data_IF_266167924572
#
_entry.id   IF_266167924572
#
_cell.length_a   1.000
_cell.length_b   1.000
_cell.length_c   1.000
_cell.angle_alpha   90.00
_cell.angle_beta   90.00
_cell.angle_gamma   90.00
#
_symmetry.space_group_name_H-M   'P 1'
#
loop_
_entity.id
_entity.type
_entity.pdbx_description
1 polymer ?
#
# COMPACT_ATOMS: atom_id res chain seq x y z
N UNK A 1 -4.26 6.17 -14.75
CA UNK A 1 -4.60 5.20 -13.33
C UNK A 1 -5.86 5.84 -12.98
N UNK A 2 -6.70 5.06 -12.30
CA UNK A 2 -7.79 5.57 -11.33
C UNK A 2 -6.83 4.78 -9.83
N UNK A 3 -7.15 5.54 -8.84
CA UNK A 3 -6.65 4.73 -7.84
C UNK A 3 -8.25 4.72 -5.95
N UNK A 4 -8.72 3.43 -6.17
CA UNK A 4 -9.79 3.51 -5.12
C UNK A 4 -8.53 2.69 -3.68
N UNK A 5 -9.12 2.78 -2.36
CA UNK A 5 -8.44 2.65 -1.79
C UNK A 5 -10.01 1.53 -0.71
N UNK A 6 -9.34 0.57 -0.65
CA UNK A 6 -10.18 -1.03 0.44
C UNK A 6 -10.53 0.11 1.73
N UNK A 7 -12.28 -0.07 2.08
CA UNK A 7 -12.54 0.78 2.93
C UNK A 7 -11.83 0.47 4.33
N UNK A 8 -10.94 -0.77 4.50
CA UNK A 8 -10.52 -1.02 5.86
C UNK A 8 -9.11 0.33 5.64
N UNK A 9 -8.67 0.78 4.66
CA UNK A 9 -7.44 1.63 4.60
C UNK A 9 -8.29 3.22 6.03
N UNK A 10 -8.84 2.98 5.99
CA UNK A 10 -9.13 4.16 7.12
C UNK A 10 -9.19 3.60 8.64
N UNK A 11 -9.30 2.63 9.13
CA UNK A 11 -8.26 1.57 10.18
C UNK A 11 -7.33 1.15 10.11
N UNK A 12 -6.33 1.43 8.86
CA UNK A 12 -4.85 1.23 9.25
C UNK A 12 -4.49 2.60 9.10
N UNK A 13 -5.02 3.56 8.86
CA UNK A 13 -4.38 5.32 8.66
C UNK A 13 -4.78 5.25 10.16
N UNK A 14 -5.51 5.08 11.26
CA UNK A 14 -6.29 5.35 12.79
C UNK A 14 -5.09 4.58 13.33
N UNK A 15 -4.17 3.19 12.73
CA UNK A 15 -3.46 2.47 13.70
C UNK A 15 -1.99 3.51 13.28
N UNK A 16 -2.42 3.84 12.33
CA UNK A 16 -0.51 4.41 12.52
C UNK A 16 -0.89 6.05 12.45
N UNK A 17 -1.68 6.81 13.40
CA UNK A 17 -2.14 7.55 14.26
C UNK A 17 -0.40 8.58 15.28
N UNK A 18 0.14 7.58 15.62
CA UNK A 18 1.26 7.87 16.23
C UNK A 18 2.65 7.99 15.58
N UNK A 19 2.74 8.28 14.25
CA UNK A 19 3.66 8.87 12.78
C UNK A 19 3.04 9.78 12.69
N UNK A 20 3.83 10.67 11.96
CA UNK A 20 3.91 11.23 11.43
C UNK A 20 3.24 11.52 9.74
N UNK A 21 2.44 12.39 9.56
CA UNK A 21 1.74 12.74 8.37
C UNK A 21 1.47 11.28 7.56
N UNK A 22 0.55 10.40 7.92
CA UNK A 22 0.46 9.14 7.74
C UNK A 22 -0.42 9.34 6.31
N UNK A 23 -1.65 9.57 6.46
CA UNK A 23 -2.34 9.92 5.30
C UNK A 23 -1.82 11.11 4.39
N UNK A 24 -1.43 12.46 4.51
CA UNK A 24 -0.82 12.91 3.63
C UNK A 24 0.24 12.17 2.68
N UNK A 25 1.16 11.12 3.62
CA UNK A 25 1.91 10.29 2.87
C UNK A 25 1.54 9.38 1.68
N UNK A 26 0.35 8.70 2.41
CA UNK A 26 -0.55 7.87 1.27
C UNK A 26 -1.11 8.96 -0.07
N UNK A 27 -1.33 9.86 0.68
CA UNK A 27 -2.57 10.56 -0.49
C UNK A 27 -0.99 11.07 -1.71
N UNK A 28 0.19 11.70 -1.03
CA UNK A 28 1.57 11.93 -1.92
C UNK A 28 2.11 10.61 -3.02
N UNK A 29 1.78 9.46 -1.97
CA UNK A 29 1.95 8.12 -3.27
C UNK A 29 1.05 8.51 -4.07
N UNK A 30 0.06 7.91 -3.87
CA UNK A 30 -1.01 7.60 -4.67
C UNK A 30 -1.42 9.10 -5.96
N UNK A 31 -0.81 10.41 -5.66
CA UNK A 31 -0.85 11.38 -6.91
C UNK A 31 0.16 11.26 -7.67
N UNK A 32 1.45 10.67 -7.16
CA UNK A 32 2.98 10.00 -7.87
C UNK A 32 2.16 8.98 -8.74
N UNK A 33 1.51 7.78 -8.10
CA UNK A 33 1.28 6.55 -8.84
C UNK A 33 0.12 6.96 -9.92
N UNK A 34 -0.59 7.64 -9.75
CA UNK A 34 -1.77 7.89 -10.31
C UNK A 34 -1.13 8.47 -11.66
N UNK A 35 -0.01 9.14 -11.83
CA UNK A 35 0.76 9.54 -13.37
C UNK A 35 1.79 8.98 -13.95
N UNK A 36 2.29 7.80 -12.87
CA UNK A 36 3.42 6.75 -12.97
C UNK A 36 3.24 5.79 -13.55
N UNK A 37 2.14 4.96 -12.56
CA UNK A 37 1.81 3.32 -12.99
C UNK A 37 3.03 2.44 -12.21
N UNK A 38 2.94 0.93 -12.91
CA UNK A 38 3.51 0.06 -12.32
C UNK A 38 4.66 0.54 -12.69
N UNK A 39 5.23 0.93 -13.69
CA UNK A 39 6.31 0.98 -14.67
C UNK A 39 7.49 1.81 -14.40
N UNK A 40 7.07 3.16 -13.77
CA UNK A 40 7.91 4.22 -13.78
C UNK A 40 7.91 4.49 -11.76
N UNK A 41 6.86 4.26 -11.36
CA UNK A 41 7.13 4.63 -9.83
C UNK A 41 8.53 3.65 -9.17
N UNK A 42 9.34 4.40 -8.55
CA UNK A 42 10.15 3.38 -7.47
C UNK A 42 10.27 3.14 -6.70
N UNK A 43 10.42 1.67 -6.59
CA UNK A 43 10.51 0.47 -4.79
C UNK A 43 8.87 0.11 -5.21
N UNK A 44 8.42 -0.63 -6.41
CA UNK A 44 7.33 -1.26 -6.75
C UNK A 44 7.95 -2.51 -6.98
N UNK A 45 7.60 -3.67 -6.26
CA UNK A 45 7.72 -4.62 -5.88
C UNK A 45 6.35 -5.80 -6.28
N UNK A 46 6.29 -7.14 -7.15
CA UNK A 46 5.26 -8.09 -7.07
C UNK A 46 5.36 -8.91 -6.11
N UNK A 47 3.75 -8.83 -5.14
CA UNK A 47 3.85 -9.27 -4.07
C UNK A 47 3.18 -10.85 -4.30
N UNK A 48 4.03 -11.68 -3.97
CA UNK A 48 3.54 -13.25 -4.82
C UNK A 48 2.66 -13.80 -3.68
N UNK A 49 1.52 -15.02 -4.48
CA UNK A 49 1.12 -15.70 -3.27
C UNK A 49 -0.35 -15.02 -3.60
N UNK A 50 -0.98 -14.86 -4.82
CA UNK A 50 -1.99 -14.39 -5.24
C UNK A 50 -2.81 -14.84 -6.55
N UNK A 51 -2.17 -15.99 -6.74
CA UNK A 51 -2.61 -16.64 -8.41
C UNK A 51 -2.39 -15.82 -9.20
N UNK A 52 -3.14 -15.71 -10.33
CA UNK A 52 -2.98 -14.53 -11.36
C UNK A 52 -3.21 -12.95 -10.75
N UNK A 53 -3.68 -12.61 -9.68
CA UNK A 53 -4.03 -11.77 -9.37
C UNK A 53 -3.07 -10.64 -9.39
N UNK A 54 -3.15 -9.75 -9.86
CA UNK A 54 -1.78 -8.46 -9.88
C UNK A 54 -1.90 -7.52 -8.93
N UNK A 55 -0.92 -8.59 -7.35
CA UNK A 55 -0.71 -7.30 -6.59
C UNK A 55 0.47 -7.19 -6.46
N UNK A 56 1.11 -6.03 -5.71
CA UNK A 56 2.34 -5.49 -5.20
C UNK A 56 2.02 -4.57 -4.53
N UNK A 57 3.55 -4.23 -3.74
CA UNK A 57 3.83 -3.79 -2.51
C UNK A 57 4.69 -2.64 -2.89
N UNK A 58 4.73 -1.24 -2.27
CA UNK A 58 5.50 0.05 -2.56
C UNK A 58 5.91 0.30 -1.29
N UNK A 59 7.06 1.49 -1.30
CA UNK A 59 7.79 1.40 -0.63
C UNK A 59 7.05 3.44 -0.43
N UNK A 60 6.14 4.13 0.60
CA UNK A 60 5.74 5.34 0.66
C UNK A 60 6.92 5.97 1.25
N UNK A 61 7.14 7.37 1.06
CA UNK A 61 7.84 8.33 1.62
C UNK A 61 7.40 9.13 2.95
N UNK A 62 7.89 8.84 4.34
CA UNK A 62 7.17 9.25 5.07
C UNK A 62 7.11 10.88 5.57
N UNK A 63 6.09 11.39 4.86
CA UNK A 63 6.39 12.88 5.28
C UNK A 63 6.04 13.35 6.58
N UNK A 64 7.40 14.51 6.50
CA UNK A 64 7.53 15.35 8.14
C UNK A 64 8.12 14.49 9.02
N UNK A 65 9.31 13.31 8.41
CA UNK A 65 9.93 12.82 9.10
C UNK A 65 11.42 12.49 8.54
N UNK A 66 12.61 12.62 9.33
CA UNK A 66 13.63 12.82 8.58
C UNK A 66 14.35 11.39 8.83
N UNK A 67 13.73 10.52 8.09
CA UNK A 67 14.01 9.11 7.97
C UNK A 67 14.48 8.51 6.60
N UNK A 68 14.97 7.46 6.44
CA UNK A 68 14.71 6.62 5.14
C UNK A 68 13.72 5.90 4.46
N UNK A 69 13.59 5.65 3.50
CA UNK A 69 12.19 4.63 3.05
C UNK A 69 12.37 3.52 3.70
N UNK A 70 13.65 3.02 3.50
CA UNK A 70 13.53 1.76 4.53
C UNK A 70 12.70 1.61 5.77
N UNK A 71 12.75 2.49 6.55
CA UNK A 71 11.86 2.81 7.80
C UNK A 71 10.63 3.40 7.65
N UNK A 72 10.11 3.75 6.64
CA UNK A 72 8.85 4.80 5.95
C UNK A 72 7.26 3.80 5.54
N UNK A 73 6.74 3.90 5.31
CA UNK A 73 5.33 3.65 5.03
C UNK A 73 5.42 2.49 3.90
N UNK A 74 4.31 1.72 3.81
CA UNK A 74 4.26 0.20 2.85
C UNK A 74 3.05 0.37 2.35
N UNK A 75 2.63 0.46 0.97
CA UNK A 75 1.43 0.28 0.47
C UNK A 75 1.29 -0.77 -0.22
N UNK A 76 0.00 -1.80 0.05
CA UNK A 76 -0.47 -2.93 -0.60
C UNK A 76 -1.41 -2.98 -1.59
N UNK A 77 -1.22 -3.33 -3.18
CA UNK A 77 -2.28 -2.83 -4.09
C UNK A 77 -2.47 -3.84 -4.66
N UNK A 78 -3.88 -4.17 -5.59
CA UNK A 78 -3.62 -4.81 -6.85
C UNK A 78 -4.09 -4.03 -7.95
N UNK A 79 -3.66 -4.22 -9.17
CA UNK A 79 -4.24 -3.73 -10.90
C UNK A 79 -5.25 -4.48 -11.29
N UNK A 80 -6.09 -4.32 -11.21
CA UNK A 80 -7.23 -4.56 -11.85
C UNK A 80 -7.76 -3.92 -13.76
N UNK A 81 -8.26 -5.11 -14.71
CA UNK A 81 -7.80 -5.29 -16.04
C UNK A 81 -8.12 -3.96 -16.75
N UNK A 82 -8.94 -2.69 -15.64
CA UNK A 82 -9.14 -1.74 -16.04
C UNK A 82 -7.79 -0.48 -15.82
N UNK A 83 -6.95 -0.75 -15.12
CA UNK A 83 -5.80 0.05 -14.78
C UNK A 83 -6.77 0.72 -13.62
N UNK A 84 -7.28 -0.27 -12.77
CA UNK A 84 -7.58 0.51 -11.37
C UNK A 84 -6.88 -0.09 -10.83
N UNK A 85 -6.22 0.87 -9.78
CA UNK A 85 -5.39 0.27 -8.91
C UNK A 85 -6.15 0.82 -7.33
N UNK A 86 -6.44 -0.72 -6.85
CA UNK A 86 -7.26 -0.93 -5.63
C UNK A 86 -5.73 -0.84 -4.28
N UNK A 87 -5.93 -0.02 -3.45
CA UNK A 87 -5.27 0.11 -2.10
C UNK A 87 -5.68 -0.88 -0.87
N UNK A 88 -4.79 -1.99 -0.78
CA UNK A 88 -5.64 -3.07 -0.37
C UNK A 88 -4.92 -2.94 1.27
N UNK A 89 -4.07 -2.44 1.15
CA UNK A 89 -3.13 -2.44 3.16
C UNK A 89 -2.20 -1.30 3.30
N UNK A 90 -2.28 -0.30 3.91
CA UNK A 90 -1.40 0.84 4.52
C UNK A 90 -0.97 0.64 5.80
N UNK A 91 0.49 0.61 6.26
CA UNK A 91 0.97 0.25 6.50
C UNK A 91 2.65 1.00 7.03
N UNK A 92 3.06 0.62 8.73
CA UNK A 92 4.28 0.94 8.93
C UNK A 92 5.60 -0.33 8.28
N UNK A 93 6.96 -0.13 8.27
CA UNK A 93 7.90 -0.97 8.15
C UNK A 93 7.77 -1.90 9.92
N UNK A 94 7.92 -2.64 10.05
CA UNK A 94 8.24 -3.32 11.61
C UNK A 94 6.14 -3.83 11.77
N UNK A 95 4.86 -3.57 11.59
CA UNK A 95 4.01 -3.75 12.15
C UNK A 95 3.34 -4.72 11.98
N UNK A 96 3.73 -5.80 10.56
CA UNK A 96 3.06 -7.36 10.75
C UNK A 96 4.31 -8.08 11.61
N UNK A 97 3.97 -8.76 12.09
CA UNK A 97 5.74 -9.29 12.77
C UNK A 97 5.60 -10.45 11.67
N UNK A 98 4.79 -10.75 10.91
CA UNK A 98 5.67 -12.11 9.77
C UNK A 98 4.42 -12.05 8.64
N UNK A 99 5.23 -12.10 7.71
CA UNK A 99 4.63 -12.30 6.50
C UNK A 99 3.23 -12.76 5.75
N UNK A 100 3.29 -14.15 7.03
CA UNK A 100 1.83 -14.73 6.87
C UNK A 100 1.05 -14.08 7.47
N UNK A 101 0.91 -13.23 8.39
CA UNK A 101 0.06 -12.19 8.97
C UNK A 101 -0.72 -11.19 7.70
N UNK A 102 0.39 -10.83 7.15
CA UNK A 102 0.26 -9.85 5.84
C UNK A 102 -0.90 -10.61 4.95
N UNK A 103 -0.44 -12.13 4.66
CA UNK A 103 -1.00 -12.52 3.20
C UNK A 103 -2.40 -13.02 3.42
N UNK A 104 -2.44 -13.03 4.60
CA UNK A 104 -4.02 -13.84 5.10
C UNK A 104 -4.58 -12.18 5.06
N UNK A 105 -3.89 -10.74 5.92
CA UNK A 105 -5.13 -9.73 5.80
C UNK A 105 -5.26 -9.60 4.72
N UNK A 106 -4.59 -9.64 3.65
CA UNK A 106 -4.40 -9.40 2.23
C UNK A 106 -5.79 -10.12 1.32
N UNK A 107 -5.62 -11.67 1.56
CA UNK A 107 -6.50 -12.49 1.15
C UNK A 107 -8.03 -11.91 1.63
N UNK A 108 -7.91 -11.47 2.91
CA UNK A 108 -9.20 -11.12 3.74
C UNK A 108 -10.00 -10.36 2.86
N UNK A 109 -9.10 -9.27 2.03
CA UNK A 109 -9.61 -8.38 1.97
C UNK A 109 -9.61 -7.92 0.07
N UNK A 110 -8.88 -8.77 -0.66
CA UNK A 110 -9.24 -9.07 -1.49
C UNK A 110 -10.53 -10.34 -2.03
N UNK A 111 -10.84 -11.44 -0.71
CA UNK A 111 -12.23 -12.13 -0.96
C UNK A 111 -13.18 -11.30 -0.37
N UNK A 112 -13.67 -9.91 0.14
CA UNK A 112 -14.32 -8.75 0.19
C UNK A 112 -15.24 -8.46 -1.11
N UNK A 113 -15.28 -9.15 -2.18
CA UNK A 113 -16.19 -8.72 -3.39
C UNK A 113 -16.35 -10.02 -4.03
#
# INVERSE_FOLDING_TARGET
>A
MEICRHDAIENDIRKLKRFSAPLESLEAWERFFSVKGVRETPGIDRFPGFGSREVYKARVVPLKENIGKSQGYRVIFEILENEICRILVFSRHGIYKTEHELLELIKARLSDF
#
